data_IF_802497081510
#
_entry.id   IF_802497081510
#
_cell.length_a   1.000
_cell.length_b   1.000
_cell.length_c   1.000
_cell.angle_alpha   90.00
_cell.angle_beta   90.00
_cell.angle_gamma   90.00
#
_symmetry.space_group_name_H-M   'P 1'
#
loop_
_entity.id
_entity.type
_entity.pdbx_description
1 polymer ?
#
# COMPACT_ATOMS: atom_id res chain seq x y z
N UNK A 1 23.27 17.24 -11.83
CA UNK A 1 22.18 16.85 -11.62
C UNK A 1 21.39 17.26 -10.00
N UNK A 2 20.32 18.24 -10.61
CA UNK A 2 19.44 18.66 -9.18
C UNK A 2 18.18 17.29 -8.60
N UNK A 3 18.26 16.95 -7.50
CA UNK A 3 17.12 16.15 -7.30
C UNK A 3 16.46 17.05 -6.52
N UNK A 4 14.96 16.82 -5.77
CA UNK A 4 14.37 17.31 -4.64
C UNK A 4 13.19 16.48 -4.46
N UNK A 5 12.72 16.90 -3.42
CA UNK A 5 11.87 16.42 -2.80
C UNK A 5 10.59 17.22 -2.85
N UNK A 6 9.54 17.27 -2.56
CA UNK A 6 7.95 18.39 -3.41
C UNK A 6 7.06 17.83 -2.99
N UNK A 7 6.72 18.75 -2.21
CA UNK A 7 4.94 18.41 -1.92
C UNK A 7 4.24 18.11 -3.37
N UNK A 8 2.91 17.43 -3.30
CA UNK A 8 2.65 17.09 -4.91
C UNK A 8 1.20 18.06 -5.22
N UNK A 9 0.82 19.04 -4.03
CA UNK A 9 -0.37 19.45 -3.71
C UNK A 9 -0.05 21.06 -4.39
N UNK A 10 0.92 20.92 -3.00
CA UNK A 10 1.25 22.61 -3.29
C UNK A 10 2.52 23.03 -3.99
N UNK A 11 3.26 22.12 -4.77
CA UNK A 11 4.44 22.17 -5.40
C UNK A 11 5.89 23.08 -4.83
N UNK A 12 5.73 22.38 -3.41
CA UNK A 12 6.74 23.68 -2.30
C UNK A 12 7.58 22.55 -2.22
N UNK A 13 8.89 22.82 -2.22
CA UNK A 13 10.39 22.24 -1.87
C UNK A 13 10.08 21.99 -0.47
N UNK A 14 10.50 20.28 -0.38
CA UNK A 14 10.08 19.76 1.33
C UNK A 14 11.80 20.23 1.77
N UNK A 15 11.84 19.82 2.87
CA UNK A 15 13.05 19.53 3.63
C UNK A 15 13.64 18.20 3.29
N UNK A 16 15.16 17.66 3.60
CA UNK A 16 15.30 16.23 3.98
C UNK A 16 14.78 16.02 4.78
N UNK A 17 14.40 14.56 4.89
CA UNK A 17 13.87 13.60 6.22
C UNK A 17 11.99 13.55 6.07
N UNK A 18 11.63 14.71 4.91
CA UNK A 18 10.38 14.33 4.16
C UNK A 18 10.02 13.54 3.14
N UNK A 19 9.07 13.37 3.48
CA UNK A 19 8.55 12.40 2.19
C UNK A 19 7.74 12.74 1.39
N UNK A 20 7.79 12.96 0.06
CA UNK A 20 7.05 13.72 -0.98
C UNK A 20 7.45 13.17 -2.51
N UNK A 21 7.17 13.90 -3.85
CA UNK A 21 7.02 13.15 -4.92
C UNK A 21 8.75 14.15 -5.49
N UNK A 22 9.38 13.01 -5.99
CA UNK A 22 11.04 12.72 -6.52
C UNK A 22 10.88 14.40 -7.67
N UNK A 23 11.60 14.96 -7.46
CA UNK A 23 11.94 15.93 -8.39
C UNK A 23 13.23 15.82 -9.44
N UNK A 24 13.16 15.96 -10.67
CA UNK A 24 15.03 15.26 -11.05
C UNK A 24 15.14 16.93 -12.18
N UNK A 25 16.08 17.75 -11.77
CA UNK A 25 16.95 18.36 -12.87
C UNK A 25 17.73 18.13 -13.61
N UNK A 26 18.21 17.44 -14.94
CA UNK A 26 19.08 16.84 -15.38
C UNK A 26 18.81 17.83 -16.98
N UNK A 27 19.88 18.06 -17.49
CA UNK A 27 20.13 18.91 -18.58
C UNK A 27 20.57 18.14 -19.72
N UNK A 28 21.28 16.47 -19.62
CA UNK A 28 21.76 15.89 -20.72
C UNK A 28 20.87 14.86 -20.82
N UNK A 29 20.13 14.38 -20.20
CA UNK A 29 18.98 13.22 -19.81
C UNK A 29 18.41 13.01 -20.29
N UNK A 30 17.52 14.37 -19.60
CA UNK A 30 16.07 14.56 -19.73
C UNK A 30 15.51 14.24 -21.27
N UNK A 31 14.21 13.68 -21.25
CA UNK A 31 13.62 13.56 -22.37
C UNK A 31 13.10 14.93 -22.67
N UNK A 32 12.83 15.00 -24.18
CA UNK A 32 11.95 16.39 -24.26
C UNK A 32 10.76 16.56 -24.02
N UNK A 33 9.49 15.68 -23.60
CA UNK A 33 8.26 15.36 -23.70
C UNK A 33 7.69 13.89 -24.01
N UNK A 34 6.76 14.17 -24.15
CA UNK A 34 5.61 13.04 -24.38
C UNK A 34 5.22 13.39 -25.73
N UNK A 35 5.31 12.45 -26.69
CA UNK A 35 5.14 12.70 -28.06
C UNK A 35 3.32 12.75 -28.79
N UNK A 36 3.03 13.83 -29.02
CA UNK A 36 1.80 14.46 -29.24
C UNK A 36 1.09 14.54 -28.26
N UNK A 37 1.35 14.99 -27.01
CA UNK A 37 1.12 15.67 -25.90
C UNK A 37 1.69 16.88 -25.20
N UNK A 38 1.46 18.08 -25.40
CA UNK A 38 2.03 18.98 -25.37
C UNK A 38 1.68 19.47 -23.97
N UNK A 39 0.26 19.98 -23.14
CA UNK A 39 -0.08 20.07 -22.17
C UNK A 39 0.72 18.95 -20.73
N UNK A 40 0.56 17.67 -21.00
CA UNK A 40 1.08 16.65 -20.40
C UNK A 40 2.83 17.10 -20.43
N UNK A 41 3.43 17.31 -21.60
CA UNK A 41 4.97 17.58 -21.58
C UNK A 41 4.98 19.08 -20.48
N UNK A 42 4.77 20.06 -20.70
CA UNK A 42 4.82 21.13 -19.67
C UNK A 42 4.67 20.71 -18.68
N UNK A 43 3.17 20.12 -18.31
CA UNK A 43 3.45 19.01 -16.72
C UNK A 43 4.65 18.56 -16.48
N UNK A 44 4.66 17.79 -16.68
CA UNK A 44 5.58 16.68 -16.22
C UNK A 44 7.01 17.22 -16.80
N UNK A 45 7.36 17.55 -17.85
CA UNK A 45 8.94 17.96 -18.32
C UNK A 45 9.42 19.27 -18.12
N UNK A 46 8.16 20.23 -17.53
CA UNK A 46 8.88 21.73 -17.47
C UNK A 46 8.69 21.97 -16.25
N UNK A 47 8.29 21.23 -15.23
CA UNK A 47 7.86 22.21 -13.98
C UNK A 47 8.85 22.72 -13.42
N UNK A 48 8.55 24.14 -12.68
CA UNK A 48 9.27 25.01 -11.96
C UNK A 48 8.86 24.99 -10.46
N UNK A 49 10.00 24.78 -10.07
CA UNK A 49 9.65 25.54 -7.97
C UNK A 49 10.02 27.46 -8.14
N UNK A 50 9.75 27.84 -7.25
CA UNK A 50 9.73 29.10 -6.17
C UNK A 50 11.09 29.08 -5.96
N UNK A 51 11.50 30.09 -5.71
CA UNK A 51 12.50 30.49 -4.94
C UNK A 51 13.98 30.08 -5.63
N UNK A 52 15.43 29.23 -4.90
CA UNK A 52 16.48 29.18 -5.54
C UNK A 52 16.38 28.49 -6.98
N UNK A 53 14.85 27.88 -6.84
CA UNK A 53 15.15 26.84 -8.28
C UNK A 53 14.73 27.74 -9.30
N UNK A 54 14.33 28.55 -9.08
CA UNK A 54 13.67 28.76 -10.13
C UNK A 54 13.55 29.57 -11.64
N UNK A 55 15.21 29.45 -12.10
CA UNK A 55 15.66 29.40 -12.97
C UNK A 55 15.60 27.73 -13.86
N UNK A 56 15.29 27.00 -12.85
CA UNK A 56 14.90 25.69 -13.20
C UNK A 56 14.36 24.74 -14.08
N UNK A 57 14.07 23.45 -14.82
CA UNK A 57 13.14 22.74 -15.12
C UNK A 57 13.40 21.40 -14.56
N UNK A 58 11.92 21.35 -13.83
CA UNK A 58 12.31 19.70 -13.64
C UNK A 58 11.43 18.79 -13.89
N UNK A 59 11.63 17.70 -14.40
CA UNK A 59 11.14 15.96 -14.43
C UNK A 59 10.08 15.97 -13.17
N UNK A 60 8.93 15.77 -12.86
CA UNK A 60 7.97 14.97 -12.20
C UNK A 60 8.35 13.77 -12.39
N UNK A 61 8.50 12.95 -11.44
CA UNK A 61 9.10 11.31 -11.64
C UNK A 61 7.47 10.31 -11.25
N UNK A 62 6.71 11.11 -10.61
CA UNK A 62 5.62 10.54 -10.00
C UNK A 62 5.73 9.41 -9.15
N UNK A 63 7.40 9.30 -8.87
CA UNK A 63 7.76 8.70 -8.12
C UNK A 63 7.59 9.55 -6.11
N UNK A 64 7.53 8.77 -5.12
CA UNK A 64 7.41 9.03 -4.38
C UNK A 64 8.64 8.90 -3.54
N UNK A 65 9.71 9.61 -2.69
CA UNK A 65 11.10 9.38 -1.72
C UNK A 65 10.76 10.25 -0.60
N UNK A 66 11.97 10.06 0.14
CA UNK A 66 12.81 10.63 1.44
C UNK A 66 14.30 10.73 0.80
N UNK A 67 15.00 12.08 1.23
CA UNK A 67 16.53 12.08 1.12
C UNK A 67 16.81 11.82 2.64
N UNK A 68 17.94 11.32 2.80
CA UNK A 68 18.09 11.15 4.43
C UNK A 68 19.98 10.88 4.55
N UNK A 69 20.50 11.46 6.25
CA UNK A 69 21.87 11.03 5.80
C UNK A 69 22.57 12.47 5.40
N UNK A 70 24.12 12.36 6.31
CA UNK A 70 24.49 13.60 5.67
C UNK A 70 25.23 13.86 4.52
N UNK A 71 25.07 12.48 3.71
CA UNK A 71 25.35 12.26 2.03
C UNK A 71 24.42 12.79 1.54
N UNK A 72 23.13 12.34 1.94
CA UNK A 72 21.49 12.86 1.45
C UNK A 72 21.69 11.51 0.51
N UNK A 73 21.02 10.58 1.05
CA UNK A 73 20.89 9.40 0.19
C UNK A 73 19.31 9.28 -0.55
N UNK A 74 19.09 8.99 -1.83
CA UNK A 74 17.83 8.85 -2.00
C UNK A 74 17.68 7.61 -1.80
N UNK A 75 16.07 7.68 -1.28
CA UNK A 75 15.10 6.43 -1.12
C UNK A 75 13.88 6.58 -1.34
N UNK A 76 14.08 5.45 -2.68
CA UNK A 76 12.27 5.41 -3.29
C UNK A 76 11.56 5.04 -2.66
N UNK A 77 10.29 5.19 -2.31
CA UNK A 77 9.11 4.79 -1.04
C UNK A 77 8.27 4.40 -2.02
N UNK A 78 7.76 4.78 -3.04
CA UNK A 78 6.49 4.23 -3.81
C UNK A 78 6.55 4.80 -5.12
N UNK A 79 5.00 5.32 -5.77
CA UNK A 79 4.77 6.05 -6.93
C UNK A 79 3.46 6.89 -6.11
N UNK A 80 3.18 8.03 -6.10
CA UNK A 80 2.20 9.10 -5.95
C UNK A 80 0.75 8.17 -6.49
N UNK A 81 0.67 7.66 -7.38
CA UNK A 81 -0.42 6.86 -8.04
C UNK A 81 -0.87 5.48 -7.14
N UNK A 82 -0.31 5.14 -6.07
CA UNK A 82 -0.24 3.82 -5.77
C UNK A 82 -0.29 4.05 -4.31
N UNK A 83 -0.85 5.62 -3.61
CA UNK A 83 -1.02 6.17 -2.09
C UNK A 83 -2.17 5.68 -2.07
N UNK A 84 -2.92 4.97 -0.81
CA UNK A 84 -4.04 4.37 -0.50
C UNK A 84 -4.38 5.89 0.68
N UNK A 85 -5.72 6.36 -0.04
CA UNK A 85 -6.26 7.29 1.33
C UNK A 85 -7.01 6.44 2.17
N UNK A 86 -6.85 6.52 3.47
CA UNK A 86 -7.91 5.69 4.71
C UNK A 86 -8.61 7.35 4.85
N UNK A 87 -9.67 6.81 5.94
CA UNK A 87 -10.21 7.77 6.81
C UNK A 87 -9.34 8.43 7.83
N UNK A 88 -10.00 9.65 8.30
CA UNK A 88 -9.21 10.34 9.25
C UNK A 88 -7.33 11.01 8.50
N UNK A 89 -7.29 10.85 7.41
CA UNK A 89 -6.21 11.61 6.80
C UNK A 89 -5.27 10.62 6.89
N UNK A 90 -4.99 9.51 7.47
CA UNK A 90 -3.80 8.45 6.85
C UNK A 90 -3.46 7.98 5.64
N UNK A 91 -2.46 8.76 5.34
CA UNK A 91 -1.96 7.43 3.80
C UNK A 91 -1.23 6.37 3.79
N UNK A 92 -1.46 5.62 3.21
CA UNK A 92 -0.35 4.23 2.92
C UNK A 92 0.04 3.69 1.54
N UNK A 93 0.81 3.37 1.74
CA UNK A 93 1.91 2.85 0.28
C UNK A 93 1.06 1.92 -0.08
N UNK A 94 0.30 1.42 -1.35
CA UNK A 94 -0.07 0.17 -1.25
C UNK A 94 0.30 -1.16 -1.03
N UNK A 95 1.85 -0.97 -1.72
CA UNK A 95 2.93 -2.10 -1.34
C UNK A 95 3.42 -2.63 0.04
N UNK A 96 2.64 -1.96 0.85
CA UNK A 96 3.44 -2.05 2.51
C UNK A 96 1.86 -3.09 2.97
N UNK A 97 0.54 -2.98 2.12
CA UNK A 97 -0.40 -3.70 2.51
C UNK A 97 -0.30 -5.37 1.46
N UNK A 98 0.06 -4.73 0.80
CA UNK A 98 0.65 -5.93 0.12
C UNK A 98 1.35 -7.10 0.45
N UNK A 99 2.87 -6.84 1.03
CA UNK A 99 4.06 -7.21 1.70
C UNK A 99 3.23 -7.95 3.10
N UNK A 100 2.07 -6.96 3.71
CA UNK A 100 1.75 -7.54 5.04
C UNK A 100 1.08 -8.72 4.77
N UNK A 101 -0.01 -8.43 3.46
CA UNK A 101 -0.82 -9.21 3.42
C UNK A 101 -0.17 -10.97 2.83
N UNK A 102 1.08 -10.75 2.32
CA UNK A 102 1.74 -11.98 1.66
C UNK A 102 2.05 -12.60 2.90
N UNK A 103 3.11 -11.90 4.05
CA UNK A 103 3.35 -12.82 4.73
C UNK A 103 2.20 -13.12 5.96
N UNK A 104 1.50 -12.95 5.43
CA UNK A 104 -0.08 -13.01 6.67
C UNK A 104 0.09 -14.71 6.60
N UNK A 105 0.07 -15.28 5.14
CA UNK A 105 -0.15 -16.67 4.90
C UNK A 105 0.71 -16.87 3.19
N UNK A 106 2.09 -16.55 3.70
CA UNK A 106 3.59 -17.30 2.41
C UNK A 106 3.35 -18.33 1.92
N UNK A 107 2.34 -19.49 2.64
CA UNK A 107 2.34 -20.23 2.27
C UNK A 107 1.13 -20.98 1.09
N UNK A 108 0.53 -19.89 0.88
CA UNK A 108 -0.66 -19.72 -0.07
C UNK A 108 -0.69 -19.20 -0.42
N UNK A 109 -0.55 -17.88 -0.58
CA UNK A 109 -0.50 -16.67 -1.33
C UNK A 109 0.85 -16.62 -2.65
N UNK A 110 0.56 -16.26 -3.44
CA UNK A 110 1.71 -16.52 -4.45
C UNK A 110 2.00 -14.61 -4.56
N UNK A 111 3.81 -14.61 -4.10
CA UNK A 111 4.41 -13.21 -3.95
C UNK A 111 4.81 -12.39 -5.19
N UNK A 112 4.33 -11.52 -4.53
CA UNK A 112 4.36 -10.08 -6.01
C UNK A 112 2.68 -10.71 -6.92
N UNK A 113 2.05 -11.14 -6.55
CA UNK A 113 0.36 -11.12 -6.98
C UNK A 113 -0.59 -10.75 -5.92
N UNK A 114 -0.40 -10.02 -5.24
CA UNK A 114 -1.06 -9.35 -4.36
C UNK A 114 -1.24 -7.60 -5.14
N UNK A 115 -2.76 -7.06 -4.89
CA UNK A 115 -2.82 -5.62 -5.30
C UNK A 115 -3.89 -5.26 -3.95
N UNK A 116 -3.31 -4.40 -3.58
CA UNK A 116 -3.66 -3.10 -2.58
C UNK A 116 -4.42 -2.17 -3.21
N UNK A 117 -5.56 -1.62 -2.87
CA UNK A 117 -6.33 -0.34 -3.88
C UNK A 117 -7.74 0.09 -2.64
N UNK A 118 -7.70 1.18 -2.77
CA UNK A 118 -9.32 1.91 -2.35
C UNK A 118 -10.42 1.05 -3.20
N UNK A 119 -11.45 1.04 -2.31
CA UNK A 119 -13.24 0.87 -3.25
C UNK A 119 -13.77 1.61 -2.43
N UNK A 120 -14.63 2.44 -3.08
CA UNK A 120 -15.20 3.62 -2.82
C UNK A 120 -14.86 4.89 -2.08
N UNK A 121 -13.88 5.07 -2.16
CA UNK A 121 -13.06 6.24 -2.11
C UNK A 121 -12.63 6.23 -0.16
N UNK A 122 -12.91 5.20 0.46
CA UNK A 122 -12.61 4.61 1.82
C UNK A 122 -12.77 3.38 2.45
N UNK A 123 -12.57 2.88 1.99
CA UNK A 123 -12.73 1.26 2.07
C UNK A 123 -11.21 0.54 1.43
N UNK A 124 -10.50 -0.09 2.04
CA UNK A 124 -9.09 -0.59 1.93
C UNK A 124 -9.43 -2.13 1.28
N UNK A 125 -9.16 -2.68 0.27
CA UNK A 125 -9.60 -3.98 -0.44
C UNK A 125 -8.11 -4.84 -0.81
N UNK A 126 -7.80 -5.83 -0.45
CA UNK A 126 -6.86 -6.72 -1.24
C UNK A 126 -7.09 -7.92 -1.86
N UNK A 127 -6.72 -7.73 -3.17
CA UNK A 127 -6.65 -8.97 -4.00
C UNK A 127 -5.70 -9.94 -3.80
N UNK A 128 -5.68 -11.29 -3.76
CA UNK A 128 -4.37 -12.08 -3.70
C UNK A 128 -4.42 -13.53 -4.42
N UNK A 129 -3.72 -13.65 -5.14
CA UNK A 129 -3.51 -14.86 -5.91
C UNK A 129 -3.17 -15.84 -4.92
N UNK A 130 -3.92 -16.90 -4.90
CA UNK A 130 -3.65 -18.53 -4.50
C UNK A 130 -2.59 -19.19 -5.17
N UNK A 131 -1.67 -19.64 -4.70
CA UNK A 131 -1.24 -20.53 -4.97
C UNK A 131 -1.48 -21.57 -5.14
N UNK A 132 -1.10 -22.77 -5.69
CA UNK A 132 -1.57 -24.45 -5.92
C UNK A 132 -1.63 -25.00 -4.37
N UNK A 133 -2.64 -25.02 -2.93
CA UNK A 133 -2.01 -25.90 -2.11
C UNK A 133 -3.01 -27.04 -1.85
N UNK A 134 -2.16 -28.07 -2.58
CA UNK A 134 -3.00 -29.29 -1.66
C UNK A 134 -4.72 -29.08 -1.69
N UNK A 135 -5.80 -29.70 -0.62
CA UNK A 135 -7.01 -29.38 -0.72
C UNK A 135 -7.67 -28.24 -0.08
N UNK A 136 -8.06 -27.29 -1.29
CA UNK A 136 -8.86 -26.22 -0.85
C UNK A 136 -9.79 -26.24 -0.52
N UNK A 137 -10.70 -25.58 0.28
CA UNK A 137 -12.00 -25.30 0.97
C UNK A 137 -12.22 -24.64 1.42
N UNK A 138 -13.49 -24.34 1.57
CA UNK A 138 -13.83 -23.10 2.31
C UNK A 138 -13.47 -22.34 3.69
N UNK A 139 -13.57 -23.29 4.80
CA UNK A 139 -12.53 -23.13 5.63
C UNK A 139 -11.21 -22.54 5.78
N UNK A 140 -10.14 -23.51 4.78
CA UNK A 140 -9.00 -22.56 4.60
C UNK A 140 -9.14 -21.36 4.10
N UNK A 141 -9.91 -20.58 3.14
CA UNK A 141 -9.92 -19.63 2.15
C UNK A 141 -10.55 -18.22 3.36
N UNK A 142 -11.27 -18.91 4.23
CA UNK A 142 -11.95 -17.93 5.34
C UNK A 142 -10.82 -17.15 6.50
N UNK A 143 -10.12 -18.78 6.52
CA UNK A 143 -8.60 -18.51 7.53
C UNK A 143 -7.97 -17.55 6.67
N UNK A 144 -7.50 -17.79 5.47
CA UNK A 144 -6.47 -16.73 4.80
C UNK A 144 -6.96 -15.22 4.46
N UNK A 145 -8.26 -15.21 4.60
CA UNK A 145 -8.90 -13.70 4.31
C UNK A 145 -8.75 -12.93 5.62
N UNK A 146 -9.18 -14.10 6.86
CA UNK A 146 -9.17 -13.58 7.95
C UNK A 146 -8.17 -12.65 8.45
N UNK A 147 -6.48 -14.32 8.21
CA UNK A 147 -5.41 -13.89 8.42
C UNK A 147 -5.03 -12.62 7.49
N UNK A 148 -5.30 -12.26 6.45
CA UNK A 148 -4.77 -10.97 5.74
C UNK A 148 -5.13 -9.92 6.25
N UNK A 149 -6.77 -9.84 7.11
CA UNK A 149 -7.17 -8.86 7.49
C UNK A 149 -6.10 -8.21 8.70
N UNK A 150 -6.15 -9.51 9.87
CA UNK A 150 -5.50 -9.51 10.92
C UNK A 150 -4.16 -8.87 10.83
N UNK A 151 -3.63 -9.50 10.00
CA UNK A 151 -2.05 -8.54 9.71
C UNK A 151 -1.57 -7.20 9.50
N UNK A 152 -2.43 -7.72 8.57
CA UNK A 152 -2.16 -5.56 7.70
C UNK A 152 -2.92 -4.77 8.66
N UNK A 153 -3.89 -5.10 9.89
CA UNK A 153 -3.78 -4.12 11.02
C UNK A 153 -2.98 -4.62 11.86
N UNK A 154 -2.33 -5.08 12.33
CA UNK A 154 -0.86 -5.30 12.90
C UNK A 154 -0.03 -4.85 12.79
N UNK A 155 0.52 -5.15 11.57
CA UNK A 155 1.97 -4.44 11.09
C UNK A 155 1.47 -2.85 10.39
N UNK A 156 0.45 -2.65 9.63
CA UNK A 156 0.14 -1.08 9.06
C UNK A 156 -0.42 -0.63 9.40
N UNK A 157 -1.33 -1.00 10.86
CA UNK A 157 -2.78 -0.24 11.57
C UNK A 157 -3.90 0.26 10.55
N UNK A 158 -4.20 -0.72 9.51
CA UNK A 158 -4.94 -0.42 8.66
C UNK A 158 -5.74 -1.50 8.87
N UNK A 159 -7.04 -0.48 8.55
CA UNK A 159 -8.97 -1.74 8.53
C UNK A 159 -8.84 -2.32 7.06
N UNK A 160 -8.67 -3.27 6.59
CA UNK A 160 -9.40 -3.89 5.49
C UNK A 160 -10.77 -4.42 5.39
N UNK A 161 -11.17 -3.76 4.51
CA UNK A 161 -12.96 -3.53 4.66
C UNK A 161 -13.22 -5.11 3.57
N UNK A 162 -12.39 -5.42 2.26
CA UNK A 162 -12.29 -6.48 1.71
C UNK A 162 -11.36 -7.24 0.88
N UNK A 163 -11.48 -8.52 1.44
CA UNK A 163 -10.44 -9.54 0.75
C UNK A 163 -11.05 -10.06 0.02
N UNK A 164 -10.78 -10.41 -1.28
CA UNK A 164 -10.58 -11.28 -2.19
C UNK A 164 -9.30 -12.17 -2.96
N UNK A 165 -9.49 -14.03 -2.54
CA UNK A 165 -8.93 -14.55 -2.68
C UNK A 165 -9.01 -14.86 -4.55
N UNK A 166 -7.90 -14.91 -5.42
CA UNK A 166 -8.53 -15.05 -6.78
C UNK A 166 -7.70 -16.18 -7.20
N UNK A 167 -7.83 -17.22 -8.51
CA UNK A 167 -6.83 -17.67 -9.16
C UNK A 167 -5.67 -17.38 -9.61
N UNK A 168 -4.73 -18.38 -9.35
CA UNK A 168 -3.39 -17.55 -10.11
C UNK A 168 -3.29 -17.25 -11.70
N UNK A 169 -2.88 -16.11 -12.08
CA UNK A 169 -2.90 -15.19 -13.27
C UNK A 169 -4.36 -14.26 -13.27
N UNK A 170 -4.72 -14.16 -12.18
CA UNK A 170 -6.22 -13.15 -12.22
C UNK A 170 -5.40 -11.78 -12.02
N UNK A 171 -4.30 -11.77 -11.50
CA UNK A 171 -3.75 -10.17 -11.29
C UNK A 171 -3.03 -9.80 -12.64
N UNK A 172 -3.49 -8.73 -13.01
CA UNK A 172 -2.75 -7.67 -14.30
C UNK A 172 -1.88 -7.31 -13.79
N UNK A 173 -0.71 -7.95 -14.33
CA UNK A 173 0.69 -7.34 -14.60
C UNK A 173 1.06 -6.43 -15.92
N UNK A 174 2.23 -5.39 -16.12
CA UNK A 174 3.08 -5.20 -16.87
C UNK A 174 3.81 -6.30 -17.83
N UNK A 175 4.73 -5.96 -18.62
CA UNK A 175 5.42 -6.89 -19.44
C UNK A 175 6.75 -7.45 -18.55
N UNK A 176 7.36 -6.57 -17.34
CA UNK A 176 8.03 -5.86 -16.49
C UNK A 176 7.80 -7.10 -15.35
N UNK A 177 6.46 -7.41 -15.13
CA UNK A 177 5.99 -8.07 -14.12
C UNK A 177 4.99 -7.33 -13.05
N UNK A 178 5.53 -5.95 -12.79
CA UNK A 178 4.50 -5.00 -11.90
C UNK A 178 3.44 -5.28 -12.19
N UNK A 179 2.48 -5.12 -10.95
CA UNK A 179 0.90 -5.10 -10.75
C UNK A 179 0.75 -4.03 -11.28
N UNK A 180 -0.86 -4.43 -12.03
CA UNK A 180 -1.48 -2.90 -12.60
C UNK A 180 -2.63 -3.06 -11.48
N UNK A 181 -2.63 -2.35 -10.31
CA UNK A 181 -3.41 -1.86 -9.35
C UNK A 181 -4.81 -1.67 -9.76
N UNK A 182 -4.70 -0.08 -10.60
CA UNK A 182 -5.56 0.25 -11.05
C UNK A 182 -6.45 -0.66 -12.48
N UNK A 183 -6.04 -1.74 -12.78
CA UNK A 183 -6.86 -2.75 -13.49
C UNK A 183 -7.14 -3.92 -12.72
N UNK A 184 -6.15 -3.96 -11.80
CA UNK A 184 -6.70 -5.35 -10.93
C UNK A 184 -8.00 -4.79 -10.10
N UNK A 185 -7.85 -3.34 -9.94
CA UNK A 185 -9.57 -2.90 -9.31
C UNK A 185 -10.46 -3.29 -10.44
N UNK A 186 -10.36 -2.47 -11.61
CA UNK A 186 -11.41 -2.26 -12.54
C UNK A 186 -11.85 -3.95 -12.86
N UNK A 187 -11.49 -4.56 -12.69
CA UNK A 187 -11.45 -6.18 -13.39
C UNK A 187 -12.83 -6.89 -12.02
N UNK A 188 -11.81 -6.37 -10.71
CA UNK A 188 -12.82 -6.77 -9.25
C UNK A 188 -13.90 -6.28 -9.55
N UNK A 189 -13.76 -4.96 -9.70
CA UNK A 189 -15.64 -4.05 -9.24
C UNK A 189 -16.63 -4.19 -10.70
N UNK A 190 -15.82 -5.16 -11.87
CA UNK A 190 -16.25 -5.23 -13.04
C UNK A 190 -17.27 -6.81 -13.30
N UNK A 191 -16.43 -7.62 -11.86
CA UNK A 191 -16.60 -9.35 -11.91
C UNK A 191 -15.70 -10.35 -13.16
N UNK A 192 -14.94 -8.77 -13.45
CA UNK A 192 -14.13 -9.85 -14.56
C UNK A 192 -12.77 -11.06 -13.78
N UNK A 193 -12.73 -10.58 -12.56
CA UNK A 193 -11.69 -11.85 -11.64
C UNK A 193 -12.16 -13.15 -11.39
N UNK A 194 -11.47 -14.04 -11.47
CA UNK A 194 -12.04 -15.58 -11.24
C UNK A 194 -11.68 -15.89 -10.13
N UNK A 195 -12.78 -14.99 -8.69
CA UNK A 195 -12.56 -15.28 -7.32
C UNK A 195 -13.14 -16.21 -6.96
N UNK A 196 -12.24 -16.96 -6.01
CA UNK A 196 -12.40 -18.07 -5.08
C UNK A 196 -12.90 -18.07 -3.73
N UNK A 197 -12.81 -16.80 -3.39
CA UNK A 197 -13.65 -16.57 -2.31
C UNK A 197 -13.22 -15.08 -1.76
N UNK A 198 -14.60 -13.88 -1.59
CA UNK A 198 -14.81 -12.75 -1.38
C UNK A 198 -15.41 -12.72 0.17
N UNK A 199 -14.53 -11.85 0.98
CA UNK A 199 -14.87 -11.79 2.30
C UNK A 199 -15.09 -10.29 2.50
N UNK A 200 -16.01 -9.56 2.95
CA UNK A 200 -16.60 -8.25 3.31
C UNK A 200 -16.36 -8.15 4.82
N UNK A 201 -15.58 -7.32 5.00
CA UNK A 201 -16.02 -7.11 6.65
C UNK A 201 -16.23 -5.73 7.09
N UNK A 202 -17.64 -5.61 7.22
CA UNK A 202 -18.17 -4.28 7.28
C UNK A 202 -17.72 -3.77 8.87
N UNK A 203 -17.63 -2.44 8.42
CA UNK A 203 -17.06 -1.42 9.74
C UNK A 203 -18.15 -1.41 11.13
N UNK A 204 -19.24 -2.33 10.64
CA UNK A 204 -19.66 -2.67 12.21
C UNK A 204 -19.14 -3.69 12.73
N UNK A 205 -18.83 -4.81 12.06
CA UNK A 205 -18.35 -6.14 12.59
C UNK A 205 -16.33 -5.59 13.18
N UNK A 206 -16.11 -4.32 12.79
CA UNK A 206 -15.02 -3.95 13.98
C UNK A 206 -14.93 -3.19 15.37
N UNK A 207 -16.39 -3.19 15.45
CA UNK A 207 -16.25 -2.94 16.98
C UNK A 207 -16.59 -4.19 17.83
N UNK A 208 -17.07 -5.10 17.09
CA UNK A 208 -17.35 -6.38 17.66
C UNK A 208 -15.77 -7.16 17.43
N UNK A 209 -15.04 -7.08 16.77
CA UNK A 209 -13.84 -7.36 16.82
C UNK A 209 -12.74 -6.46 17.81
N UNK A 210 -12.60 -5.15 18.03
CA UNK A 210 -12.28 -4.22 18.91
C UNK A 210 -13.05 -4.93 20.62
N UNK A 211 -13.96 -4.76 20.67
CA UNK A 211 -14.34 -5.66 21.70
C UNK A 211 -14.23 -6.85 21.94
N UNK A 212 -13.87 -7.77 21.32
CA UNK A 212 -13.48 -9.49 21.01
C UNK A 212 -11.56 -9.20 21.41
N UNK A 213 -11.14 -8.60 20.42
CA UNK A 213 -9.65 -8.08 21.10
C UNK A 213 -9.13 -7.71 21.77
N UNK A 214 -9.73 -6.46 22.76
CA UNK A 214 -9.92 -5.87 23.99
C UNK A 214 -10.03 -6.81 25.18
N UNK A 215 -10.98 -7.64 24.99
CA UNK A 215 -12.01 -8.54 25.52
C UNK A 215 -10.67 -9.61 26.10
N UNK A 216 -9.99 -10.27 25.14
CA UNK A 216 -8.76 -11.01 25.22
C UNK A 216 -7.60 -10.57 25.48
N UNK A 217 -7.18 -9.18 25.18
CA UNK A 217 -6.20 -8.90 25.77
C UNK A 217 -6.24 -8.45 27.16
N UNK A 218 -7.75 -8.00 27.46
CA UNK A 218 -7.69 -7.77 28.59
C UNK A 218 -7.73 -9.37 29.78
N UNK A 219 -8.48 -10.23 29.53
CA UNK A 219 -8.46 -11.54 29.70
C UNK A 219 -6.52 -11.99 29.90
N UNK A 220 -5.89 -12.26 29.06
CA UNK A 220 -4.52 -12.47 29.02
C UNK A 220 -3.58 -11.07 30.38
N UNK A 221 -4.06 -10.45 30.35
CA UNK A 221 -3.67 -9.00 31.47
C UNK A 221 -4.17 -9.97 32.82
N UNK A 222 -5.45 -10.43 32.87
CA UNK A 222 -5.86 -11.13 34.12
C UNK A 222 -5.56 -12.34 35.05
N UNK A 223 -4.97 -13.51 33.34
CA UNK A 223 -4.02 -14.63 34.05
C UNK A 223 -2.90 -13.99 34.17
N UNK A 224 -2.11 -13.31 33.64
CA UNK A 224 -0.37 -12.49 33.52
C UNK A 224 -0.99 -12.14 35.38
N UNK A 225 -1.43 -12.14 35.82
CA UNK A 225 -1.54 -11.71 37.26
C UNK A 225 -1.81 -12.74 38.51
N UNK A 226 -1.54 -13.67 38.09
CA UNK A 226 -1.80 -14.97 39.18
C UNK A 226 -0.80 -16.02 38.73
N UNK A 227 0.63 -16.18 39.79
CA UNK A 227 1.54 -17.22 39.96
C UNK A 227 2.18 -15.94 40.28
N UNK A 228 2.85 -15.53 40.96
CA UNK A 228 3.61 -16.18 41.98
C UNK A 228 3.92 -15.37 43.12
N UNK A 229 3.58 -15.81 44.17
CA UNK A 229 4.77 -15.81 45.27
C UNK A 229 3.98 -17.05 46.82
N UNK A 230 4.63 -17.75 46.82
CA UNK A 230 4.44 -19.05 47.72
C UNK A 230 5.05 -18.50 48.80
N UNK A 231 4.29 -18.40 50.56
CA UNK A 231 4.81 -19.49 51.79
C UNK A 231 3.97 -18.28 52.46
N UNK A 232 4.10 -19.55 53.69
CA UNK A 232 3.83 -19.22 55.03
C UNK A 232 2.00 -19.26 55.37
N UNK A 233 1.82 -20.27 56.16
CA UNK A 233 0.21 -20.85 57.05
C UNK A 233 -0.76 -21.07 56.73
#
# INVERSE_FOLDING_TARGET
MNIVIVNEETNELLEDGVEGEIWIASSASNALGYLSHPFLTQEVFQSRLKGRFSHERFIRTGDRGIIKGDERFLYVTGRCSDIIKHGNMVETHAHYLETAAFESCVRFLRGGCIAAFDVHGDTTAIVAEMQKSGEENEGMFRGICEGIRGFVMKEEGIHVGVVALVKSGSIPKTTSGKIQRWLAKERLLSGKTEVLMEMKFSKEEDEEFKKSFLKNLMIDKRESKKVVLYSNL
#
